data_IF_986763552808
#
_entry.id   IF_986763552808
#
_cell.length_a   1.000
_cell.length_b   1.000
_cell.length_c   1.000
_cell.angle_alpha   90.00
_cell.angle_beta   90.00
_cell.angle_gamma   90.00
#
_symmetry.space_group_name_H-M   'P 1'
#
loop_
_entity.id
_entity.type
_entity.pdbx_description
1 polymer ?
#
# COMPACT_ATOMS: atom_id res chain seq x y z
N UNK A 1 7.39 -17.89 -3.03
CA UNK A 1 6.45 -17.44 -2.40
C UNK A 1 5.12 -17.29 -3.21
N UNK A 2 4.51 -17.43 -3.27
CA UNK A 2 3.17 -17.71 -4.19
C UNK A 2 2.87 -16.28 -5.16
N UNK A 3 2.46 -16.54 -6.29
CA UNK A 3 2.10 -15.49 -6.80
C UNK A 3 1.24 -14.40 -6.25
N UNK A 4 1.86 -13.25 -5.99
CA UNK A 4 1.31 -11.82 -5.55
C UNK A 4 -0.42 -11.51 -5.93
N UNK A 5 -0.40 -11.88 -7.23
CA UNK A 5 -1.50 -11.73 -8.02
C UNK A 5 -2.67 -12.66 -7.58
N UNK A 6 -2.45 -13.97 -7.32
CA UNK A 6 -3.32 -14.76 -6.65
C UNK A 6 -4.19 -13.99 -5.33
N UNK A 7 -3.19 -13.26 -4.62
CA UNK A 7 -3.82 -12.70 -3.45
C UNK A 7 -4.59 -11.63 -3.58
N UNK A 8 -4.46 -10.41 -4.59
CA UNK A 8 -4.91 -9.31 -4.82
C UNK A 8 -6.43 -9.62 -4.59
N UNK A 9 -6.94 -10.61 -5.74
CA UNK A 9 -7.74 -11.19 -6.22
C UNK A 9 -8.54 -11.52 -5.05
N UNK A 10 -7.94 -11.84 -3.76
CA UNK A 10 -8.79 -11.97 -2.90
C UNK A 10 -9.38 -11.20 -1.60
N UNK A 11 -8.29 -10.21 -1.67
CA UNK A 11 -8.74 -8.77 -1.12
C UNK A 11 -9.56 -8.17 -1.97
N UNK A 12 -10.22 -7.39 -0.49
CA UNK A 12 -11.80 -6.73 -0.99
C UNK A 12 -11.07 -5.22 -1.61
N UNK A 13 -11.46 -4.69 -2.68
CA UNK A 13 -11.09 -4.04 -3.69
C UNK A 13 -11.26 -2.58 -3.22
N UNK A 14 -10.04 -1.09 -2.78
CA UNK A 14 -10.31 -0.42 -2.63
C UNK A 14 -11.68 0.64 -3.25
N UNK A 15 -11.87 1.66 -2.79
CA UNK A 15 -12.67 2.79 -3.43
C UNK A 15 -11.68 3.44 -4.12
N UNK A 16 -11.62 3.92 -5.61
CA UNK A 16 -10.99 4.93 -6.45
C UNK A 16 -10.85 6.06 -6.32
N UNK A 17 -11.88 6.41 -5.39
CA UNK A 17 -11.90 7.85 -4.69
C UNK A 17 -12.70 8.06 -3.39
N UNK A 18 -12.11 8.83 -2.22
CA UNK A 18 -12.20 8.73 -0.97
C UNK A 18 -12.59 10.28 -0.50
N UNK A 19 -13.18 11.15 0.37
CA UNK A 19 -13.71 12.49 0.72
C UNK A 19 -12.01 12.29 1.04
N UNK A 20 -11.31 14.44 0.70
CA UNK A 20 -10.44 14.83 0.96
C UNK A 20 -10.31 14.71 2.43
N UNK A 21 -11.34 14.65 3.39
CA UNK A 21 -10.72 14.76 5.05
C UNK A 21 -10.33 13.44 5.28
N UNK A 22 -9.98 11.97 4.39
CA UNK A 22 -9.12 10.81 5.43
C UNK A 22 -10.15 10.76 6.14
N UNK A 23 -11.09 9.89 6.35
CA UNK A 23 -11.58 9.15 6.95
C UNK A 23 -11.01 8.17 7.67
N UNK A 24 -11.12 8.29 9.38
CA UNK A 24 -10.39 6.82 9.40
C UNK A 24 -10.17 5.28 9.25
N UNK A 25 -11.57 5.25 8.88
CA UNK A 25 -11.84 3.77 8.50
C UNK A 25 -12.68 4.03 6.71
N UNK A 26 -12.46 2.82 5.85
CA UNK A 26 -13.34 3.64 4.78
C UNK A 26 -14.12 2.05 4.89
N UNK A 27 -14.70 1.30 3.75
CA UNK A 27 -15.62 0.35 3.72
C UNK A 27 -15.09 -0.75 3.64
N UNK A 28 -15.42 -1.80 3.93
CA UNK A 28 -15.04 -3.17 4.08
C UNK A 28 -13.66 -3.45 4.67
N UNK A 29 -13.66 -2.89 5.64
CA UNK A 29 -12.67 -2.68 6.53
C UNK A 29 -10.91 -2.44 6.58
N UNK A 30 -10.81 -1.40 5.58
CA UNK A 30 -9.73 -0.44 5.12
C UNK A 30 -9.72 0.51 6.46
N UNK A 31 -8.46 0.68 6.75
CA UNK A 31 -8.14 1.13 8.15
C UNK A 31 -7.04 2.09 7.68
N UNK A 32 -6.68 3.55 8.46
CA UNK A 32 -5.66 4.95 8.21
C UNK A 32 -4.23 3.66 8.37
N UNK A 33 -3.56 3.84 7.33
CA UNK A 33 -2.17 3.28 7.26
C UNK A 33 -1.31 4.10 8.71
N UNK A 34 -0.80 3.93 9.67
CA UNK A 34 0.21 4.78 10.64
C UNK A 34 1.24 5.44 9.75
N UNK A 35 1.82 4.47 8.64
CA UNK A 35 3.23 4.65 8.25
C UNK A 35 2.61 5.84 7.12
N UNK A 36 1.85 5.94 6.85
CA UNK A 36 0.77 7.25 5.73
C UNK A 36 -0.33 7.65 5.84
N UNK A 37 0.08 8.19 7.27
CA UNK A 37 -1.54 9.37 8.06
C UNK A 37 -1.20 10.61 6.90
N UNK A 38 -2.33 10.90 6.47
CA UNK A 38 -3.40 12.26 6.02
C UNK A 38 -2.90 13.45 6.98
N UNK A 39 -2.99 12.59 8.39
CA UNK A 39 -2.99 13.88 9.89
C UNK A 39 -2.00 14.49 9.56
N UNK A 40 -0.97 13.45 9.78
CA UNK A 40 0.86 13.53 10.14
C UNK A 40 1.59 13.84 9.19
N UNK A 41 1.11 14.47 7.93
CA UNK A 41 1.59 15.15 6.68
C UNK A 41 2.54 16.33 7.08
N UNK A 42 3.14 16.70 6.54
CA UNK A 42 4.27 15.63 5.19
C UNK A 42 5.22 14.79 5.87
N UNK A 43 5.42 14.19 6.83
CA UNK A 43 6.21 13.88 7.55
C UNK A 43 6.12 12.14 7.70
N UNK A 44 5.67 11.52 6.85
CA UNK A 44 4.54 10.49 6.67
C UNK A 44 4.97 10.02 5.41
N UNK A 45 4.48 8.87 4.75
CA UNK A 45 5.08 8.38 3.47
C UNK A 45 5.84 8.49 2.66
N UNK A 46 6.88 8.36 3.60
CA UNK A 46 8.48 8.13 2.96
C UNK A 46 8.63 7.41 1.47
N UNK A 47 7.53 6.24 1.68
CA UNK A 47 7.67 5.13 0.24
C UNK A 47 7.22 5.21 -0.45
N UNK A 48 6.07 6.10 -0.44
CA UNK A 48 4.85 6.40 -1.24
C UNK A 48 4.93 7.85 -1.83
N UNK A 49 5.84 7.99 -2.69
CA UNK A 49 6.27 9.68 -3.05
C UNK A 49 4.86 10.03 -3.91
N UNK A 50 4.13 10.74 -3.69
CA UNK A 50 2.93 11.90 -4.26
C UNK A 50 1.64 11.01 -3.34
N UNK A 51 1.61 9.98 -2.37
CA UNK A 51 0.41 9.63 -1.75
C UNK A 51 0.56 10.79 -0.29
N UNK A 52 -0.65 11.73 -0.27
CA UNK A 52 -1.29 11.80 0.78
C UNK A 52 -1.37 11.20 1.93
N UNK A 53 -2.07 10.21 1.83
CA UNK A 53 -2.25 9.17 2.60
C UNK A 53 -2.92 7.73 2.11
N UNK A 54 -2.43 6.37 2.76
CA UNK A 54 -2.73 5.53 2.69
C UNK A 54 -3.80 5.01 3.59
N UNK A 55 -4.90 3.43 3.23
CA UNK A 55 -5.14 2.71 3.72
C UNK A 55 -4.63 1.33 3.71
N UNK A 56 -4.66 0.74 4.85
CA UNK A 56 -4.51 -0.72 4.69
C UNK A 56 -5.85 -1.75 4.97
N UNK A 57 -5.74 -2.83 4.09
CA UNK A 57 -6.55 -3.92 4.59
C UNK A 57 -6.10 -5.31 4.70
N UNK A 58 -6.25 -5.95 5.48
CA UNK A 58 -5.78 -8.44 6.01
C UNK A 58 -6.85 -8.92 5.05
N UNK A 59 -6.18 -9.99 4.13
CA UNK A 59 -7.05 -10.68 3.98
C UNK A 59 -6.97 -11.54 5.36
N UNK A 60 -8.45 -11.72 6.28
CA UNK A 60 -8.65 -12.27 7.25
C UNK A 60 -7.52 -11.53 8.43
N UNK A 61 -7.94 -12.38 9.64
CA UNK A 61 -6.75 -12.44 10.58
C UNK A 61 -4.88 -12.64 10.30
N UNK A 62 -5.02 -13.29 9.46
CA UNK A 62 -3.72 -13.80 8.69
C UNK A 62 -3.78 -13.50 7.54
N UNK A 63 -2.79 -12.79 6.81
CA UNK A 63 -2.71 -12.99 5.10
C UNK A 63 -2.23 -11.83 4.40
N UNK A 64 -1.91 -11.75 2.99
CA UNK A 64 -1.26 -10.49 2.53
C UNK A 64 -1.85 -9.43 3.03
N UNK A 65 -0.88 -8.39 3.51
CA UNK A 65 -1.95 -6.78 3.62
C UNK A 65 -1.67 -6.54 2.07
N UNK A 66 -3.21 -5.82 1.50
CA UNK A 66 -3.10 -4.64 0.76
C UNK A 66 -2.97 -3.36 1.20
N UNK A 67 -2.48 -2.54 0.74
CA UNK A 67 -2.00 -0.91 0.83
C UNK A 67 -2.84 0.12 -0.41
N UNK A 68 -3.93 0.78 0.18
CA UNK A 68 -4.52 1.94 -1.42
C UNK A 68 -3.94 3.00 -1.05
N UNK A 69 -2.88 3.99 -1.18
CA UNK A 69 -2.79 5.46 -1.23
C UNK A 69 -3.71 6.37 -1.67
N UNK A 70 -3.16 7.64 -1.65
CA UNK A 70 -4.32 8.30 -2.44
C UNK A 70 -3.44 9.98 -2.29
N UNK A 71 -3.84 10.80 -3.54
CA UNK A 71 -2.96 12.08 -3.37
C UNK A 71 -4.16 12.93 -2.41
N UNK A 72 -3.68 14.04 -2.62
CA UNK A 72 -4.20 15.05 -1.02
C UNK A 72 -5.62 15.44 -1.90
N UNK A 73 -6.23 15.10 -2.96
CA UNK A 73 -7.80 15.07 -3.50
C UNK A 73 -8.20 14.28 -3.31
N UNK A 74 -7.75 13.13 -2.53
CA UNK A 74 -8.39 11.17 -2.29
C UNK A 74 -8.56 10.82 -4.00
N UNK A 75 -7.90 10.97 -5.10
CA UNK A 75 -7.95 10.24 -5.29
C UNK A 75 -6.98 8.71 -5.68
N UNK A 76 -7.08 7.85 -5.88
CA UNK A 76 -6.60 6.31 -5.66
C UNK A 76 -4.95 6.55 -6.52
N UNK A 77 -4.01 6.37 -6.29
CA UNK A 77 -2.79 5.86 -7.02
C UNK A 77 -2.82 4.99 -7.77
N UNK A 78 -1.96 4.79 -8.76
CA UNK A 78 -2.66 3.90 -9.74
C UNK A 78 -0.64 3.23 -10.01
N UNK A 79 0.01 4.17 -9.92
CA UNK A 79 1.42 4.11 -10.71
C UNK A 79 2.39 3.94 -9.54
N UNK A 80 3.12 2.70 -9.33
CA UNK A 80 3.80 2.25 -8.46
C UNK A 80 4.78 3.48 -8.26
N UNK A 81 5.40 4.14 -9.41
CA UNK A 81 6.10 5.38 -9.20
C UNK A 81 6.02 6.03 -8.64
N UNK A 82 4.78 6.32 -8.50
CA UNK A 82 4.28 7.63 -7.92
C UNK A 82 2.93 7.63 -6.66
N UNK A 83 3.58 6.43 -5.50
CA UNK A 83 3.30 6.38 -4.44
C UNK A 83 1.68 5.59 -4.32
N UNK A 84 1.61 4.65 -5.71
CA UNK A 84 0.78 3.84 -5.23
C UNK A 84 1.05 2.64 -4.18
N UNK A 85 -0.26 2.49 -3.01
CA UNK A 85 0.34 1.02 -2.48
C UNK A 85 0.69 -0.21 -2.84
N UNK A 86 1.29 -0.78 -2.18
CA UNK A 86 1.79 -2.19 -2.63
C UNK A 86 0.55 -3.07 -1.72
N UNK A 87 0.64 -4.65 -2.69
CA UNK A 87 0.56 -5.94 -1.29
C UNK A 87 1.95 -5.71 -0.68
N UNK A 88 1.54 -6.02 0.51
CA UNK A 88 2.70 -6.31 1.81
C UNK A 88 2.38 -7.71 2.28
N UNK A 89 3.71 -8.05 3.11
CA UNK A 89 4.42 -9.75 2.91
C UNK A 89 3.42 -9.76 4.67
N UNK A 90 1.98 -9.57 5.02
CA UNK A 90 1.64 -10.43 6.31
C UNK A 90 1.86 -10.07 7.37
N UNK A 91 0.70 -9.90 8.04
CA UNK A 91 0.38 -10.28 9.36
C UNK A 91 -0.97 -9.89 10.02
N UNK A 92 -1.54 -10.51 11.37
CA UNK A 92 -2.83 -9.44 11.78
C UNK A 92 -2.07 -8.42 12.31
N UNK A 93 -3.10 -7.28 12.15
CA UNK A 93 -2.86 -5.83 12.69
C UNK A 93 -2.67 -5.53 13.74
N UNK A 94 -0.87 -4.71 14.09
CA UNK A 94 -0.88 -4.32 15.30
C UNK A 94 0.20 -5.63 16.40
N UNK A 95 1.47 -6.47 15.76
CA UNK A 95 1.75 -7.40 16.61
C UNK A 95 3.22 -7.11 16.15
N UNK A 96 4.86 -7.15 17.28
CA UNK A 96 5.53 -6.63 16.85
C UNK A 96 5.78 -7.63 16.39
N UNK A 97 5.77 -8.93 15.88
CA UNK A 97 6.06 -9.92 14.67
C UNK A 97 5.62 -9.24 13.40
N UNK A 98 4.68 -8.19 13.38
CA UNK A 98 4.44 -7.99 11.91
C UNK A 98 4.91 -6.76 11.48
N UNK A 99 5.55 -5.72 12.71
CA UNK A 99 6.52 -4.84 12.42
C UNK A 99 7.86 -5.64 11.60
N UNK A 100 8.64 -6.36 12.49
CA UNK A 100 9.52 -7.00 11.71
C UNK A 100 9.73 -8.07 10.34
N UNK A 101 8.60 -8.67 10.28
CA UNK A 101 7.91 -9.29 9.00
C UNK A 101 8.19 -8.26 7.71
N UNK A 102 7.14 -7.13 7.81
CA UNK A 102 6.73 -6.14 7.12
C UNK A 102 8.06 -5.45 6.93
N UNK A 103 9.30 -5.16 7.88
CA UNK A 103 10.50 -4.76 7.11
C UNK A 103 11.57 -5.34 6.79
N UNK A 104 11.47 -6.60 6.61
CA UNK A 104 12.43 -7.56 6.34
C UNK A 104 11.73 -8.01 5.06
N UNK A 105 10.38 -7.92 4.87
CA UNK A 105 9.88 -8.87 3.37
C UNK A 105 9.46 -8.19 2.60
N UNK A 106 9.35 -6.47 2.77
CA UNK A 106 8.87 -5.51 1.65
C UNK A 106 9.87 -4.08 2.34
N UNK A 107 10.41 -3.90 2.78
CA UNK A 107 11.04 -2.59 3.50
C UNK A 107 12.33 -2.64 2.82
N UNK A 108 13.32 -4.08 3.00
CA UNK A 108 14.79 -4.34 2.83
C UNK A 108 14.38 -4.71 1.57
N UNK A 109 13.64 -5.29 0.80
CA UNK A 109 13.55 -5.11 -0.90
C UNK A 109 13.37 -4.16 -1.51
N UNK A 110 12.51 -3.52 -1.03
CA UNK A 110 12.29 -2.23 -1.76
C UNK A 110 13.58 -1.28 -1.55
N UNK A 111 14.28 -1.44 -0.63
CA UNK A 111 15.59 0.04 -0.84
C UNK A 111 16.51 -1.04 -1.35
N UNK A 112 16.91 -1.83 -0.95
CA UNK A 112 17.60 -2.98 -1.85
C UNK A 112 17.79 -2.91 -3.42
N UNK A 113 16.42 -2.92 -3.67
CA UNK A 113 15.79 -2.86 -5.40
C UNK A 113 15.68 -1.39 -5.58
N UNK A 114 15.19 -0.23 -4.82
CA UNK A 114 14.64 0.85 -5.77
C UNK A 114 15.32 2.20 -5.27
N UNK A 115 16.66 2.23 -3.81
CA UNK A 115 16.95 2.64 -3.35
C UNK A 115 18.45 2.23 -2.77
N UNK A 116 18.64 1.59 -4.14
CA UNK A 116 20.73 1.21 -3.94
C UNK A 116 21.44 2.32 -4.29
N UNK A 117 22.18 3.10 -3.65
CA UNK A 117 23.22 3.82 -4.25
C UNK A 117 23.06 5.11 -4.15
N UNK A 118 21.66 5.41 -2.94
CA UNK A 118 20.86 6.43 -3.59
C UNK A 118 20.14 7.39 -4.92
N UNK A 119 20.15 5.89 -5.93
CA UNK A 119 19.46 6.13 -7.04
C UNK A 119 18.23 5.66 -7.54
N UNK A 120 17.43 5.93 -7.78
CA UNK A 120 16.46 5.19 -8.06
C UNK A 120 17.06 3.67 -9.49
N UNK A 121 16.61 2.50 -9.18
CA UNK A 121 17.38 1.80 -10.17
C UNK A 121 16.05 1.23 -10.82
N UNK A 122 15.64 2.01 -12.29
CA UNK A 122 14.10 1.41 -12.87
C UNK A 122 13.90 -0.14 -12.99
N UNK A 123 15.09 -0.67 -13.27
CA UNK A 123 14.75 -2.04 -13.93
C UNK A 123 14.80 -3.21 -12.56
N UNK A 124 15.70 -2.99 -11.83
CA UNK A 124 15.40 -3.86 -10.61
C UNK A 124 13.90 -3.43 -9.36
N UNK A 125 13.86 -1.79 -9.76
CA UNK A 125 12.45 -1.83 -8.59
C UNK A 125 10.99 -2.01 -9.70
N UNK A 126 11.40 -2.66 -10.81
CA UNK A 126 10.83 -2.94 -11.79
C UNK A 126 10.40 -4.33 -11.25
N UNK A 127 11.29 -5.31 -11.18
CA UNK A 127 11.10 -6.30 -10.68
C UNK A 127 10.46 -6.59 -8.76
N UNK A 128 10.72 -5.36 -7.85
CA UNK A 128 10.19 -5.58 -6.95
C UNK A 128 8.38 -5.10 -7.33
N UNK A 129 8.31 -4.21 -7.83
CA UNK A 129 6.64 -3.91 -7.92
C UNK A 129 6.38 -5.22 -8.94
N UNK A 130 6.52 -5.97 -10.18
CA UNK A 130 6.27 -7.13 -10.67
C UNK A 130 5.72 -8.09 -8.92
N UNK A 131 6.61 -8.27 -8.24
CA UNK A 131 6.07 -9.08 -7.02
C UNK A 131 5.41 -8.52 -5.98
N UNK A 132 5.43 -7.39 -5.87
CA UNK A 132 4.61 -6.20 -5.01
C UNK A 132 3.59 -5.27 -5.62
N UNK A 133 2.76 -6.15 -6.58
CA UNK A 133 1.86 -5.48 -7.14
C UNK A 133 1.11 -4.29 -6.75
N UNK A 134 0.28 -2.88 -7.35
CA UNK A 134 -0.73 -2.73 -6.23
C UNK A 134 -1.77 -2.91 -6.78
N UNK A 135 -2.64 -2.80 -5.91
CA UNK A 135 -3.97 -3.24 -5.83
C UNK A 135 -4.86 -2.21 -7.26
N UNK A 136 -6.01 -3.24 -7.08
CA UNK A 136 -7.12 -2.44 -8.11
C UNK A 136 -8.31 -1.47 -7.68
N UNK A 137 -8.39 -0.47 -7.67
CA UNK A 137 -9.71 -0.20 -6.99
C UNK A 137 -11.10 -0.04 -7.60
N UNK A 138 -12.33 0.22 -7.08
CA UNK A 138 -13.50 -0.23 -7.73
C UNK A 138 -13.92 1.17 -7.64
N UNK A 139 -14.42 1.33 -9.15
CA UNK A 139 -15.28 2.62 -9.05
C UNK A 139 -16.71 2.24 -8.89
N UNK A 140 -17.60 2.70 -8.07
CA UNK A 140 -19.26 2.40 -7.19
C UNK A 140 -19.28 2.68 -8.87
N UNK A 141 -21.03 1.99 -9.42
CA UNK A 141 -22.02 2.39 -10.18
C UNK A 141 -22.65 3.32 -9.18
N UNK A 142 -22.87 4.66 -9.57
CA UNK A 142 -23.71 5.30 -8.97
C UNK A 142 -24.80 4.70 -9.64
N UNK A 143 -26.10 4.63 -8.46
CA UNK A 143 -27.19 3.72 -8.45
C UNK A 143 -28.28 4.86 -8.25
#
# INVERSE_FOLDING_TARGET
>A
EPEASVHLAKILSAPCSIPPTFPPNLKDGWTTDPGCDAKKQPNTCSYHVGAWGCYRHSFKNTGPGAQACYDRKGNWLSDTWQGAGTLDAETALGSIFQQLRHYTADVVPYDNCCTTSGLPQPSTCNLYFEKRPTGICEVKPVV
#
